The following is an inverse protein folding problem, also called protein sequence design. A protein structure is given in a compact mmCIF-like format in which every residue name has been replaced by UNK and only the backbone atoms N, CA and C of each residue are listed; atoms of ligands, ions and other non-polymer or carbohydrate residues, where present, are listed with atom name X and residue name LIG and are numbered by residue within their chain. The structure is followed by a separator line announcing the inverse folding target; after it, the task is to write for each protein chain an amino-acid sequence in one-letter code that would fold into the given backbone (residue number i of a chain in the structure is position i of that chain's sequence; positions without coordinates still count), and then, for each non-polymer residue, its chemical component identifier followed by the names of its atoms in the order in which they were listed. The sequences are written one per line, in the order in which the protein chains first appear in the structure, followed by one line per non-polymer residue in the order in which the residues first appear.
data_IF_501808951990
#
_entry.id   IF_501808951990
#
_cell.length_a   1.000
_cell.length_b   1.000
_cell.length_c   1.000
_cell.angle_alpha   90.00
_cell.angle_beta   90.00
_cell.angle_gamma   90.00
#
_symmetry.space_group_name_H-M   'P 1'
#
loop_
_entity.id
_entity.type
_entity.pdbx_description
1 polymer ?
#
# COMPACT_ATOMS: atom_id res chain seq x y z
N UNK A 1 -35.55 -34.28 -24.07
CA UNK A 1 -34.02 -33.61 -24.18
C UNK A 1 -33.48 -33.06 -22.69
N UNK A 2 -32.22 -33.97 -22.23
CA UNK A 2 -31.96 -33.11 -20.93
C UNK A 2 -30.78 -32.12 -21.36
N UNK A 3 -31.65 -30.61 -20.79
CA UNK A 3 -31.12 -29.45 -21.35
C UNK A 3 -30.29 -29.29 -20.23
N UNK A 4 -30.18 -30.70 -18.89
CA UNK A 4 -29.22 -29.81 -17.97
C UNK A 4 -28.06 -30.46 -17.61
N UNK A 5 -27.36 -31.12 -19.14
CA UNK A 5 -26.12 -31.68 -18.92
C UNK A 5 -24.82 -30.78 -19.61
N UNK A 6 -25.37 -29.64 -20.03
CA UNK A 6 -23.86 -28.78 -20.59
C UNK A 6 -23.37 -28.14 -19.65
N UNK A 7 -22.05 -28.10 -19.22
CA UNK A 7 -21.48 -27.16 -18.56
C UNK A 7 -20.07 -26.91 -19.47
N UNK A 8 -19.90 -27.17 -20.43
CA UNK A 8 -18.72 -26.17 -21.48
C UNK A 8 -19.46 -25.35 -22.31
N UNK A 9 -18.50 -24.28 -22.90
CA UNK A 9 -18.98 -23.37 -23.99
C UNK A 9 -17.49 -23.54 -25.31
N UNK A 10 -17.86 -24.04 -26.54
CA UNK A 10 -18.75 -23.80 -27.22
C UNK A 10 -19.45 -25.77 -27.21
N UNK A 11 -21.04 -25.16 -27.43
CA UNK A 11 -21.47 -26.84 -27.36
C UNK A 11 -22.45 -26.70 -28.45
N UNK A 12 -22.28 -28.24 -28.99
CA UNK A 12 -23.42 -28.86 -29.74
C UNK A 12 -24.20 -28.88 -29.73
N UNK A 13 -24.62 -29.04 -28.29
CA UNK A 13 -26.28 -29.50 -28.08
C UNK A 13 -27.00 -28.22 -26.91
N UNK A 14 -25.89 -27.07 -26.44
CA UNK A 14 -26.73 -25.70 -26.23
C UNK A 14 -26.60 -24.84 -26.96
N UNK A 15 -27.54 -23.46 -27.46
CA UNK A 15 -27.55 -22.66 -28.39
C UNK A 15 -27.16 -21.31 -27.51
N UNK A 16 -26.49 -21.37 -26.06
CA UNK A 16 -25.78 -20.07 -25.78
C UNK A 16 -24.53 -19.42 -26.79
N UNK A 17 -24.75 -18.38 -26.92
CA UNK A 17 -23.60 -17.59 -27.39
C UNK A 17 -22.68 -16.30 -26.75
N UNK A 18 -21.60 -15.88 -27.06
CA UNK A 18 -21.21 -15.30 -26.29
C UNK A 18 -21.84 -13.81 -26.60
N UNK A 19 -22.35 -12.64 -26.02
CA UNK A 19 -22.79 -11.66 -26.30
C UNK A 19 -22.12 -10.67 -27.45
N UNK A 20 -22.59 -9.63 -27.71
CA UNK A 20 -22.17 -9.11 -28.69
C UNK A 20 -21.27 -8.35 -28.73
N UNK A 21 -20.15 -7.87 -29.10
CA UNK A 21 -18.82 -6.76 -29.25
C UNK A 21 -19.65 -5.47 -28.94
N UNK A 22 -19.42 -4.95 -27.81
CA UNK A 22 -19.28 -3.47 -27.68
C UNK A 22 -18.26 -2.62 -27.41
N UNK A 23 -18.09 -1.44 -28.13
CA UNK A 23 -16.79 -0.50 -27.99
C UNK A 23 -15.75 -0.85 -26.90
N UNK A 24 -14.74 -1.54 -26.66
CA UNK A 24 -14.02 -1.85 -25.66
C UNK A 24 -12.86 -0.71 -26.02
N UNK A 25 -12.26 0.52 -25.51
CA UNK A 25 -10.72 1.04 -25.90
C UNK A 25 -9.92 0.06 -26.03
N UNK A 26 -8.76 -0.21 -26.85
CA UNK A 26 -7.57 -1.19 -26.78
C UNK A 26 -6.66 -0.09 -26.07
N UNK A 27 -5.76 -0.74 -24.94
CA UNK A 27 -5.30 0.07 -24.55
C UNK A 27 -3.73 -0.26 -25.43
N UNK A 28 -3.09 0.80 -25.35
CA UNK A 28 -1.75 0.85 -26.05
C UNK A 28 -0.72 0.27 -24.79
N UNK A 29 -0.01 -0.60 -24.68
CA UNK A 29 0.61 -1.37 -23.76
C UNK A 29 2.30 -1.43 -24.79
N UNK A 30 3.06 -0.71 -23.53
CA UNK A 30 4.52 -0.33 -24.14
C UNK A 30 5.36 -0.77 -22.95
N UNK A 31 6.56 -1.63 -23.40
CA UNK A 31 7.58 -1.61 -21.90
C UNK A 31 7.96 -3.20 -22.39
N UNK A 32 8.90 -3.66 -21.58
CA UNK A 32 9.24 -5.39 -21.47
C UNK A 32 8.63 -6.06 -20.60
N UNK A 33 8.67 -7.37 -21.00
CA UNK A 33 7.70 -8.34 -19.78
C UNK A 33 9.39 -8.31 -18.71
N UNK A 34 9.03 -7.94 -17.64
CA UNK A 34 10.02 -7.88 -16.37
C UNK A 34 9.39 -7.67 -15.39
N UNK A 35 9.81 -7.99 -14.36
CA UNK A 35 9.93 -7.92 -12.66
C UNK A 35 10.74 -6.59 -12.04
N UNK A 36 10.03 -5.64 -12.10
CA UNK A 36 10.48 -4.41 -11.67
C UNK A 36 9.84 -3.67 -10.88
N UNK A 37 10.42 -2.57 -10.18
CA UNK A 37 9.71 -1.32 -9.68
C UNK A 37 9.19 -0.31 -10.53
N UNK A 38 8.84 0.50 -10.21
CA UNK A 38 8.13 1.70 -10.79
C UNK A 38 9.05 2.55 -11.00
N UNK A 39 8.90 3.32 -11.99
CA UNK A 39 10.54 4.68 -12.15
C UNK A 39 10.04 5.12 -10.56
N UNK A 40 8.55 5.93 -10.76
CA UNK A 40 8.54 7.24 -9.72
C UNK A 40 7.98 6.59 -8.32
N UNK A 41 8.63 5.22 -7.60
CA UNK A 41 7.81 5.21 -6.57
C UNK A 41 7.36 6.14 -5.37
N UNK A 42 8.35 7.74 -5.17
CA UNK A 42 7.68 8.40 -4.35
C UNK A 42 7.44 8.17 -2.96
N UNK A 43 7.86 7.15 -2.13
CA UNK A 43 7.11 6.45 -1.28
C UNK A 43 6.99 7.35 -0.20
N UNK A 44 7.67 8.43 0.03
CA UNK A 44 7.69 8.93 1.81
C UNK A 44 6.95 11.05 1.34
N UNK A 45 6.26 11.39 -0.22
CA UNK A 45 6.31 12.59 -0.23
C UNK A 45 5.56 13.37 0.16
N UNK A 46 4.24 12.69 -0.30
CA UNK A 46 2.20 12.23 -0.05
C UNK A 46 2.26 11.68 1.85
N UNK A 47 2.77 10.74 2.35
CA UNK A 47 2.42 10.72 3.63
C UNK A 47 3.09 11.89 4.37
N UNK A 48 3.97 12.38 4.07
CA UNK A 48 4.51 13.71 4.65
C UNK A 48 4.05 14.94 4.60
N UNK A 49 3.37 15.57 3.13
CA UNK A 49 2.50 16.04 3.21
C UNK A 49 0.93 16.06 3.91
N UNK A 50 0.79 14.44 4.06
CA UNK A 50 -0.76 14.00 4.26
C UNK A 50 -0.61 14.18 5.87
N UNK A 51 0.60 14.37 6.54
CA UNK A 51 0.97 14.74 8.06
C UNK A 51 0.78 16.25 8.46
N UNK A 52 0.92 16.81 7.36
CA UNK A 52 1.52 18.33 7.59
C UNK A 52 0.08 18.77 7.55
N UNK A 53 -0.82 18.66 6.78
CA UNK A 53 -2.40 18.96 6.88
C UNK A 53 -3.36 18.84 8.32
N UNK A 54 -2.79 17.87 9.16
CA UNK A 54 -3.26 17.51 10.65
C UNK A 54 -3.67 18.34 11.18
N UNK A 55 -4.70 18.34 12.31
CA UNK A 55 -4.64 19.55 13.34
C UNK A 55 -3.92 19.04 14.22
N UNK A 56 -2.86 19.93 15.43
CA UNK A 56 -1.99 19.50 16.07
C UNK A 56 -2.53 18.36 16.83
N UNK A 57 -3.91 18.52 17.17
CA UNK A 57 -4.64 17.36 18.48
C UNK A 57 -4.53 15.65 17.49
N UNK A 58 -4.75 15.91 16.01
CA UNK A 58 -4.50 14.83 14.95
C UNK A 58 -3.15 14.36 14.61
N UNK A 59 -2.28 15.45 14.69
CA UNK A 59 -1.02 14.62 14.84
C UNK A 59 -0.61 14.17 16.33
N UNK A 60 -0.84 14.65 17.32
CA UNK A 60 -0.50 14.17 18.54
C UNK A 60 -1.01 12.52 18.26
N UNK A 61 -2.62 12.22 18.11
CA UNK A 61 -3.17 11.35 18.15
C UNK A 61 -2.60 9.81 17.06
N UNK A 62 -2.10 10.38 16.09
CA UNK A 62 -2.00 9.88 15.27
C UNK A 62 -0.14 9.05 15.74
N UNK A 63 0.68 10.15 16.79
CA UNK A 63 2.14 9.56 16.74
C UNK A 63 1.30 8.49 18.18
N UNK A 64 0.49 8.98 19.42
CA UNK A 64 0.41 8.02 20.01
C UNK A 64 -0.11 6.93 19.90
N UNK A 65 -0.85 6.64 18.26
CA UNK A 65 -0.96 5.17 17.76
C UNK A 65 0.46 4.41 17.41
N UNK A 66 1.03 5.25 17.22
CA UNK A 66 2.30 4.68 16.51
C UNK A 66 3.44 4.51 17.42
N UNK A 67 3.44 5.15 18.79
CA UNK A 67 3.89 4.80 19.80
C UNK A 67 3.43 3.40 20.76
N UNK A 68 2.42 3.16 20.59
CA UNK A 68 1.62 2.34 21.48
C UNK A 68 1.94 1.02 20.16
N UNK A 69 1.93 1.08 18.67
CA UNK A 69 1.98 -0.25 18.06
C UNK A 69 3.87 -0.55 18.21
N UNK A 70 4.60 0.80 18.23
CA UNK A 70 6.34 0.38 18.32
C UNK A 70 6.49 -0.22 19.73
N UNK A 71 6.03 0.11 20.79
CA UNK A 71 6.47 -0.04 22.01
C UNK A 71 6.06 -1.61 22.48
N UNK A 72 5.01 -2.57 21.64
CA UNK A 72 5.12 -3.80 22.04
C UNK A 72 6.12 -4.52 21.93
N UNK A 73 5.99 -5.57 22.98
CA UNK A 73 6.97 -6.34 23.39
C UNK A 73 8.04 -7.30 21.92
N UNK A 74 6.87 -7.75 21.08
CA UNK A 74 7.46 -8.68 19.93
C UNK A 74 7.95 -8.00 18.90
N UNK A 75 7.79 -6.19 19.16
CA UNK A 75 8.47 -5.23 17.97
C UNK A 75 9.94 -5.11 18.12
N UNK A 76 11.13 -6.19 17.66
CA UNK A 76 12.48 -5.73 17.66
C UNK A 76 12.80 -4.31 17.29
N UNK A 77 13.90 -4.05 17.81
CA UNK A 77 15.05 -2.69 17.64
C UNK A 77 15.00 -2.18 16.28
N UNK A 78 15.30 -3.22 16.08
CA UNK A 78 15.63 -3.03 14.15
C UNK A 78 14.29 -2.91 13.26
N UNK A 79 13.06 -3.26 13.67
CA UNK A 79 12.01 -3.22 12.82
C UNK A 79 11.27 -1.62 13.33
N UNK A 80 11.67 -1.30 14.81
CA UNK A 80 11.54 0.07 15.22
C UNK A 80 12.30 0.99 14.45
N UNK A 81 13.90 0.98 14.28
CA UNK A 81 14.60 1.85 13.51
C UNK A 81 13.91 1.90 12.25
N UNK A 82 13.48 0.61 11.50
CA UNK A 82 13.49 0.77 10.24
C UNK A 82 12.16 1.98 9.78
N UNK A 83 11.21 1.29 10.95
CA UNK A 83 9.45 2.87 10.78
C UNK A 83 9.95 4.31 10.88
N UNK A 84 11.08 4.19 12.36
CA UNK A 84 11.15 5.76 12.24
C UNK A 84 12.24 6.24 11.04
N UNK A 85 12.61 5.63 10.60
CA UNK A 85 13.99 6.06 9.46
C UNK A 85 12.96 6.29 8.20
N UNK A 86 11.82 5.08 8.17
CA UNK A 86 10.77 5.93 7.14
C UNK A 86 9.67 7.02 7.56
N UNK A 87 9.72 7.41 8.57
CA UNK A 87 8.58 8.42 9.10
C UNK A 87 9.75 9.69 9.14
N UNK A 88 10.60 9.36 9.21
CA UNK A 88 11.66 10.05 9.05
C UNK A 88 12.03 11.17 7.69
N UNK A 89 12.02 9.62 6.93
CA UNK A 89 12.29 10.81 5.07
C UNK A 89 10.43 10.89 4.90
N UNK A 90 9.09 10.63 5.58
CA UNK A 90 8.25 11.17 5.16
C UNK A 90 8.05 12.52 5.64
N UNK A 91 8.41 12.73 7.34
CA UNK A 91 8.29 14.06 7.73
C UNK A 91 9.43 14.28 9.25
N UNK A 92 10.40 15.11 9.04
CA UNK A 92 11.71 15.52 10.01
C UNK A 92 10.72 15.46 11.18
N UNK A 93 10.08 16.08 11.58
CA UNK A 93 9.46 16.38 12.63
C UNK A 93 8.25 15.50 13.60
N UNK A 94 7.94 14.43 12.48
CA UNK A 94 7.11 13.15 13.41
C UNK A 94 8.19 12.19 13.69
N UNK A 95 9.05 11.95 12.60
CA UNK A 95 10.31 10.73 12.76
C UNK A 95 11.15 11.57 14.40
N UNK A 96 11.11 12.54 14.54
CA UNK A 96 11.94 13.13 15.93
C UNK A 96 11.25 12.87 17.16
N UNK A 97 9.64 13.35 17.08
CA UNK A 97 8.48 12.98 17.97
C UNK A 97 8.46 11.65 17.62
N UNK A 98 8.50 10.42 17.33
CA UNK A 98 8.30 9.49 17.59
C UNK A 98 9.92 8.69 18.22
N UNK A 99 11.02 9.41 17.88
CA UNK A 99 12.52 8.59 18.24
C UNK A 99 12.33 9.11 19.47
N UNK A 100 12.15 10.38 20.00
CA UNK A 100 12.07 10.85 21.01
C UNK A 100 11.45 9.75 22.61
N UNK A 101 10.48 9.61 21.79
CA UNK A 101 9.00 8.77 22.74
C UNK A 101 9.29 7.81 23.08
N UNK A 102 9.82 6.74 22.30
CA UNK A 102 10.89 5.70 22.20
C UNK A 102 11.90 5.72 22.46
N UNK A 103 12.24 6.32 23.02
CA UNK A 103 13.68 6.22 23.78
C UNK A 103 14.80 5.65 22.50
N UNK A 104 14.45 5.62 21.65
CA UNK A 104 15.38 5.13 20.64
C UNK A 104 16.98 5.86 20.21
N UNK A 105 17.73 5.11 21.05
CA UNK A 105 19.13 5.84 20.70
C UNK A 105 19.87 6.43 19.14
N UNK A 106 20.41 6.86 18.74
CA UNK A 106 20.69 7.13 17.10
C UNK A 106 21.79 5.42 17.46
N UNK A 107 22.02 4.89 16.44
CA UNK A 107 23.37 4.12 16.24
C UNK A 107 23.68 5.08 15.17
N UNK A 108 24.61 5.93 15.96
CA UNK A 108 26.17 6.15 15.05
C UNK A 108 26.58 5.02 14.21
#
# INVERSE_FOLDING_TARGET
HRDEEVNYFPSRYDQVRHAEKYPTPPAVCSGKRERCIIEKENNFKEPGERYRTFTPERQERFIQRWIDALSDPRITHEIRSIWISYWSQADKSLGQKLASRLNVRPSI
#
